data_IF_387269490226
#
_entry.id   IF_387269490226
#
_cell.length_a   1.000
_cell.length_b   1.000
_cell.length_c   1.000
_cell.angle_alpha   90.00
_cell.angle_beta   90.00
_cell.angle_gamma   90.00
#
_symmetry.space_group_name_H-M   'P 1'
#
loop_
_entity.id
_entity.type
_entity.pdbx_description
1 polymer ?
#
# COMPACT_ATOMS: atom_id res chain seq x y z
N UNK A 1 -6.90 -7.33 -11.74
CA UNK A 1 -5.44 -6.92 -13.17
C UNK A 1 -5.56 -5.99 -14.08
N UNK A 2 -7.12 -5.93 -14.75
CA UNK A 2 -7.49 -4.70 -15.44
C UNK A 2 -7.18 -3.35 -15.37
N UNK A 3 -7.04 -3.02 -13.90
CA UNK A 3 -6.30 -1.83 -13.27
C UNK A 3 -4.38 -1.43 -13.49
N UNK A 4 -3.65 -2.73 -13.33
CA UNK A 4 -2.81 -2.29 -13.57
C UNK A 4 -2.08 -1.92 -14.77
N UNK A 5 -2.88 -2.72 -15.77
CA UNK A 5 -2.56 -2.71 -17.43
C UNK A 5 -3.22 -1.18 -18.06
N UNK A 6 -3.82 -0.71 -17.56
CA UNK A 6 -4.47 0.68 -17.32
C UNK A 6 -3.15 2.19 -17.27
N UNK A 7 -2.52 1.42 -15.97
CA UNK A 7 -1.81 2.39 -15.14
C UNK A 7 -0.44 2.78 -16.35
N UNK A 8 0.10 3.94 -16.57
CA UNK A 8 1.11 3.85 -17.16
C UNK A 8 2.58 4.24 -16.22
N UNK A 9 2.97 2.95 -15.43
CA UNK A 9 3.82 2.47 -14.25
C UNK A 9 4.94 3.74 -14.53
N UNK A 10 5.74 3.93 -15.72
CA UNK A 10 6.66 4.47 -16.26
C UNK A 10 6.34 6.03 -15.50
N UNK A 11 4.87 6.32 -15.40
CA UNK A 11 5.03 7.96 -15.19
C UNK A 11 5.61 7.85 -13.61
N UNK A 12 5.42 6.74 -12.93
CA UNK A 12 6.08 6.86 -11.49
C UNK A 12 7.36 6.70 -11.11
N UNK A 13 8.05 6.80 -12.01
CA UNK A 13 9.75 6.20 -11.98
C UNK A 13 10.12 7.19 -11.90
N UNK A 14 11.70 7.42 -11.87
CA UNK A 14 12.98 8.16 -12.32
C UNK A 14 12.73 7.78 -14.01
N UNK A 15 12.98 8.84 -15.05
CA UNK A 15 13.34 8.75 -16.05
C UNK A 15 14.56 7.79 -16.90
N UNK A 16 15.51 7.25 -16.03
CA UNK A 16 16.45 6.89 -16.20
C UNK A 16 16.20 5.50 -16.26
N UNK A 17 15.36 4.99 -15.64
CA UNK A 17 14.07 3.50 -15.96
C UNK A 17 12.99 3.30 -16.54
N UNK A 18 12.71 4.62 -17.16
CA UNK A 18 11.56 4.36 -18.02
C UNK A 18 11.30 3.42 -19.03
N UNK A 19 12.42 2.95 -19.76
CA UNK A 19 12.73 1.93 -20.81
C UNK A 19 12.56 0.50 -20.01
N UNK A 20 12.45 0.18 -18.51
CA UNK A 20 12.53 -1.15 -17.75
C UNK A 20 11.26 -0.96 -16.98
N UNK A 21 10.38 0.25 -17.04
CA UNK A 21 8.94 0.33 -16.01
C UNK A 21 8.40 -0.90 -16.16
N UNK A 22 8.31 -1.84 -17.11
CA UNK A 22 7.07 -2.53 -17.46
C UNK A 22 7.67 -3.92 -16.95
N UNK A 23 9.07 -4.28 -16.53
CA UNK A 23 9.69 -5.40 -15.90
C UNK A 23 9.39 -5.52 -15.27
N UNK A 24 9.04 -6.79 -14.62
CA UNK A 24 8.49 -7.27 -13.27
C UNK A 24 9.78 -7.41 -12.34
N UNK A 25 9.69 -6.00 -11.75
CA UNK A 25 11.18 -5.87 -10.66
C UNK A 25 10.99 -4.65 -10.24
N UNK A 26 11.28 -4.15 -9.03
CA UNK A 26 11.33 -3.02 -7.80
C UNK A 26 12.98 -2.28 -8.54
N UNK A 27 12.03 -0.42 -8.67
CA UNK A 27 12.89 0.25 -8.49
C UNK A 27 12.94 1.03 -7.61
N UNK A 28 14.15 1.86 -7.47
CA UNK A 28 14.43 3.19 -6.58
C UNK A 28 13.53 4.20 -6.95
N UNK A 29 12.68 4.85 -5.70
CA UNK A 29 12.28 5.99 -5.87
C UNK A 29 12.98 7.49 -4.98
N UNK A 30 13.69 7.04 -4.46
CA UNK A 30 14.77 7.93 -3.83
C UNK A 30 14.26 7.24 -1.89
N UNK A 31 15.15 8.71 -1.07
CA UNK A 31 14.60 8.29 0.23
C UNK A 31 14.83 6.38 0.54
N UNK A 32 15.89 6.34 0.14
CA UNK A 32 15.85 4.11 0.14
C UNK A 32 14.38 3.84 -0.30
N UNK A 33 13.90 3.84 -0.76
CA UNK A 33 12.57 2.98 -0.80
C UNK A 33 11.83 2.81 -2.41
N UNK A 34 11.49 2.06 -2.23
CA UNK A 34 11.36 1.41 -4.03
C UNK A 34 9.74 1.48 -4.55
N UNK A 35 9.53 1.88 -5.65
CA UNK A 35 7.85 1.27 -6.07
C UNK A 35 8.19 -0.76 -6.82
N UNK A 36 7.24 -1.37 -5.56
CA UNK A 36 7.27 -2.70 -5.85
C UNK A 36 6.98 -3.03 -7.46
N UNK A 37 7.66 -4.18 -7.77
CA UNK A 37 7.35 -4.93 -8.71
C UNK A 37 5.35 -5.15 -9.04
N UNK A 38 5.45 -5.34 -10.43
CA UNK A 38 4.07 -5.43 -10.95
C UNK A 38 3.48 -6.51 -10.61
N UNK A 39 4.03 -7.51 -10.17
CA UNK A 39 3.28 -8.92 -9.39
C UNK A 39 3.19 -8.79 -8.17
N UNK A 40 4.24 -7.57 -7.41
CA UNK A 40 3.30 -7.79 -6.20
C UNK A 40 2.39 -6.52 -6.06
N UNK A 41 2.17 -6.06 -6.63
CA UNK A 41 1.57 -4.83 -6.64
C UNK A 41 -0.01 -5.71 -7.35
N UNK A 42 0.09 -6.23 -8.01
CA UNK A 42 -1.27 -6.95 -8.67
C UNK A 42 -1.81 -8.03 -7.23
N UNK A 43 -0.62 -9.17 -6.61
CA UNK A 43 -0.57 -10.01 -5.94
C UNK A 43 -1.48 -9.22 -4.74
N UNK A 44 -0.56 -8.54 -3.90
CA UNK A 44 -1.42 -7.60 -3.16
C UNK A 44 -2.65 -7.07 -3.03
N UNK A 45 -3.08 -6.21 -4.19
CA UNK A 45 -4.31 -5.60 -4.45
C UNK A 45 -5.58 -7.26 -4.64
N UNK A 46 -5.29 -7.81 -5.57
CA UNK A 46 -6.19 -8.73 -5.40
C UNK A 46 -6.11 -10.17 -3.84
N UNK A 47 -5.73 -10.04 -3.02
CA UNK A 47 -6.21 -10.14 -1.93
C UNK A 47 -7.16 -9.18 -0.89
N UNK A 48 -7.05 -8.05 -0.92
CA UNK A 48 -8.13 -7.23 -0.91
C UNK A 48 -9.39 -7.32 -1.09
N UNK A 49 -9.42 -7.58 -2.38
CA UNK A 49 -11.10 -8.16 -2.71
C UNK A 49 -12.06 -7.21 -3.05
N UNK A 50 -11.03 -6.05 -3.73
CA UNK A 50 -11.69 -4.42 -3.25
C UNK A 50 -13.15 -4.15 -4.32
N UNK A 51 -13.77 -4.00 -3.66
CA UNK A 51 -15.25 -3.39 -4.40
C UNK A 51 -15.26 -1.92 -4.78
N UNK A 52 -16.00 -1.27 -5.62
CA UNK A 52 -16.21 0.27 -5.48
C UNK A 52 -17.06 0.59 -4.97
N UNK A 53 -15.98 2.06 -4.31
CA UNK A 53 -16.54 3.03 -2.60
C UNK A 53 -16.28 1.99 -1.68
N UNK A 54 -15.59 0.64 -1.68
CA UNK A 54 -14.19 0.47 -0.19
C UNK A 54 -13.75 1.50 -0.21
N UNK A 55 -13.51 1.57 1.27
CA UNK A 55 -13.07 2.16 2.37
C UNK A 55 -11.58 1.48 2.59
N UNK A 56 -10.79 2.30 1.90
CA UNK A 56 -9.00 1.87 1.96
C UNK A 56 -7.63 2.17 2.92
N UNK A 57 -7.08 2.04 3.81
CA UNK A 57 -6.12 2.46 3.91
C UNK A 57 -4.89 2.30 3.49
N UNK A 58 -4.19 2.89 2.80
CA UNK A 58 -2.68 2.59 2.48
C UNK A 58 -1.70 2.97 3.41
N UNK A 59 -0.33 2.33 3.72
CA UNK A 59 0.73 2.36 4.18
C UNK A 59 2.26 2.50 3.35
N UNK A 60 2.51 3.23 3.20
CA UNK A 60 3.39 3.49 2.04
C UNK A 60 3.18 4.06 0.96
N UNK A 61 2.76 5.13 0.82
CA UNK A 61 2.64 5.93 -0.74
C UNK A 61 3.36 5.79 -1.45
N UNK A 62 4.72 5.70 -1.22
CA UNK A 62 5.84 5.75 -2.24
C UNK A 62 5.98 6.79 -2.85
N UNK A 63 6.18 6.36 -4.37
CA UNK A 63 5.63 6.58 -6.08
C UNK A 63 4.31 7.15 -5.92
N UNK A 64 3.36 6.33 -5.73
CA UNK A 64 2.12 6.57 -5.46
C UNK A 64 1.41 5.57 -6.41
N UNK A 65 2.25 4.81 -6.95
CA UNK A 65 1.55 3.50 -7.95
C UNK A 65 0.82 2.78 -7.51
N UNK A 66 0.66 2.33 -6.23
CA UNK A 66 -0.30 1.85 -6.00
C UNK A 66 -1.57 2.32 -5.50
N UNK A 67 -1.67 3.36 -5.10
CA UNK A 67 -2.84 4.66 -4.64
C UNK A 67 -3.22 4.75 -6.04
N UNK A 68 -2.48 4.82 -7.00
CA UNK A 68 -3.28 5.06 -8.17
C UNK A 68 -4.02 3.76 -8.84
N UNK A 69 -3.49 2.83 -8.49
CA UNK A 69 -4.72 1.21 -8.84
C UNK A 69 -5.43 1.05 -7.58
N UNK A 70 -5.44 1.45 -6.72
CA UNK A 70 -6.62 1.86 -5.75
C UNK A 70 -7.46 2.81 -6.24
N UNK A 71 -6.94 4.11 -6.29
CA UNK A 71 -7.89 5.23 -6.56
C UNK A 71 -8.93 4.80 -7.97
N UNK A 72 -8.34 3.80 -9.30
CA UNK A 72 -8.49 3.39 -10.66
C UNK A 72 -9.47 2.03 -10.36
N UNK A 73 -9.62 1.85 -9.36
CA UNK A 73 -10.37 0.49 -9.01
C UNK A 73 -11.52 1.09 -8.10
N UNK A 74 -11.91 2.22 -8.13
CA UNK A 74 -12.88 3.15 -7.08
C UNK A 74 -12.83 2.82 -5.86
N UNK A 75 -11.83 2.92 -5.12
CA UNK A 75 -11.86 2.71 -3.68
C UNK A 75 -11.78 4.48 -3.28
N UNK A 76 -12.14 4.39 -1.82
CA UNK A 76 -12.16 5.64 -1.57
C UNK A 76 -10.50 5.60 -0.45
N UNK A 77 -9.89 6.21 -0.68
CA UNK A 77 -8.33 5.66 -0.90
C UNK A 77 -8.06 6.69 0.75
N UNK A 78 -7.38 6.36 1.41
CA UNK A 78 -6.52 7.07 2.41
C UNK A 78 -4.90 6.66 2.26
N UNK A 79 -4.21 7.03 2.36
CA UNK A 79 -2.82 7.31 2.29
C UNK A 79 -1.83 7.75 3.24
N UNK A 80 -1.08 7.11 3.54
CA UNK A 80 -0.17 7.62 4.91
C UNK A 80 1.57 7.45 4.36
N UNK A 81 2.46 8.69 4.45
CA UNK A 81 3.81 8.07 4.21
C UNK A 81 4.57 8.72 4.74
N UNK A 82 5.47 8.40 5.47
CA UNK A 82 6.50 8.82 6.48
C UNK A 82 7.43 9.88 6.21
N UNK A 83 7.83 9.68 5.06
CA UNK A 83 9.34 10.06 3.95
C UNK A 83 8.80 11.49 3.85
N UNK A 84 8.85 12.67 4.06
CA UNK A 84 8.66 14.15 3.38
C UNK A 84 8.70 14.06 2.04
N UNK A 85 9.43 13.71 1.74
CA UNK A 85 9.98 14.19 0.25
C UNK A 85 9.51 13.00 -1.09
N UNK A 86 9.05 12.00 -0.53
CA UNK A 86 7.95 11.06 -1.07
C UNK A 86 6.08 11.60 -1.12
N UNK A 87 6.30 11.81 0.18
CA UNK A 87 4.90 12.18 0.24
C UNK A 87 4.63 13.92 -0.04
N UNK A 88 5.84 14.63 -0.53
CA UNK A 88 5.23 15.77 -1.15
C UNK A 88 4.93 15.59 -2.82
N UNK A 89 6.18 14.62 -3.37
CA UNK A 89 5.52 14.06 -4.68
C UNK A 89 5.00 13.64 -5.21
N UNK A 90 4.48 12.62 -4.13
CA UNK A 90 2.93 11.85 -4.84
C UNK A 90 1.83 12.81 -4.64
N UNK A 91 2.12 14.02 -3.55
CA UNK A 91 0.84 14.45 -3.14
C UNK A 91 0.63 15.42 -4.42
N UNK A 92 1.80 15.64 -5.31
CA UNK A 92 1.56 17.11 -6.13
C UNK A 92 1.16 15.99 -7.90
N UNK A 93 1.93 14.78 -7.93
CA UNK A 93 1.69 13.96 -9.37
C UNK A 93 0.72 13.45 -9.51
N UNK A 94 0.70 12.86 -8.22
CA UNK A 94 -1.44 11.98 -8.49
C UNK A 94 -2.76 12.52 -9.01
N UNK A 95 -2.92 13.70 -8.54
CA UNK A 95 -3.25 14.52 -9.11
C UNK A 95 -3.54 14.53 -10.54
N UNK A 96 -2.37 15.15 -10.99
CA UNK A 96 -1.69 15.81 -12.71
C UNK A 96 -2.48 14.80 -13.19
N UNK A 97 -1.89 13.02 -12.40
CA UNK A 97 -2.31 11.85 -13.56
C UNK A 97 -3.86 11.82 -13.49
N UNK A 98 -4.71 12.32 -12.96
CA UNK A 98 -6.03 11.63 -12.58
C UNK A 98 -6.42 10.90 -11.57
N UNK A 99 -5.63 10.97 -10.65
CA UNK A 99 -5.69 9.65 -9.53
C UNK A 99 -5.83 11.33 -8.03
N UNK A 100 -7.10 10.05 -7.81
CA UNK A 100 -7.40 11.45 -6.46
C UNK A 100 -7.64 10.59 -5.02
N UNK A 101 -7.55 10.38 -4.44
CA UNK A 101 -6.93 9.32 -2.96
C UNK A 101 -7.89 10.61 -2.25
N UNK A 102 -8.57 10.01 -1.45
CA UNK A 102 -9.70 10.70 -0.44
C UNK A 102 -8.92 11.71 0.40
N UNK A 103 -7.85 10.93 0.99
CA UNK A 103 -6.68 11.65 1.74
C UNK A 103 -5.64 11.22 1.79
N UNK A 104 -4.54 12.02 1.70
CA UNK A 104 -2.82 11.69 1.87
C UNK A 104 -2.36 12.36 2.98
N UNK A 105 -1.78 11.49 4.07
CA UNK A 105 -1.25 12.26 5.35
C UNK A 105 0.35 11.80 5.35
N UNK A 106 1.12 13.00 5.90
CA UNK A 106 2.31 12.91 6.50
C UNK A 106 2.45 12.02 7.90
N UNK A 107 2.45 10.84 7.98
CA UNK A 107 2.38 10.61 9.00
C UNK A 107 3.00 9.10 9.27
N UNK A 108 3.35 8.55 10.29
CA UNK A 108 3.92 7.44 10.83
C UNK A 108 2.69 6.37 10.53
N UNK A 109 2.93 5.28 9.43
CA UNK A 109 2.27 4.18 9.34
C UNK A 109 1.74 2.81 10.15
N UNK A 110 2.86 2.72 11.33
CA UNK A 110 2.55 1.71 12.34
C UNK A 110 1.07 2.68 13.11
N UNK A 111 0.75 3.61 13.02
CA UNK A 111 -0.42 3.96 13.82
C UNK A 111 -2.21 3.90 13.34
N UNK A 112 -1.66 3.78 12.07
CA UNK A 112 -2.77 3.53 10.95
C UNK A 112 -3.14 5.61 11.10
N UNK A 113 -4.35 5.21 10.41
CA UNK A 113 -5.54 6.46 10.71
C UNK A 113 -6.79 6.19 11.79
N UNK A 114 -6.40 6.75 12.65
CA UNK A 114 -7.84 6.07 14.18
C UNK A 114 -8.80 7.21 13.53
N UNK A 115 -8.86 8.65 13.47
CA UNK A 115 -10.06 9.39 12.95
C UNK A 115 -10.64 9.38 11.75
N UNK A 116 -10.24 8.30 10.68
CA UNK A 116 -10.86 7.87 9.70
C UNK A 116 -10.98 6.62 9.86
N UNK A 117 -11.12 5.45 10.59
CA UNK A 117 -11.54 4.37 10.88
C UNK A 117 -12.86 4.29 10.94
N UNK A 118 -13.78 3.10 10.88
CA UNK A 118 -12.96 1.99 10.56
C UNK A 118 -12.79 1.70 8.78
N UNK A 119 -11.78 0.64 8.39
CA UNK A 119 -11.84 1.17 6.76
C UNK A 119 -12.53 -0.71 6.67
N UNK A 120 -12.66 -0.81 5.03
CA UNK A 120 -12.94 -1.98 4.63
C UNK A 120 -12.03 -2.73 4.13
N UNK A 121 -10.63 -2.17 4.02
CA UNK A 121 -9.56 -3.08 3.53
C UNK A 121 -7.91 -1.86 4.22
N UNK A 122 -7.37 -2.91 4.44
CA UNK A 122 -5.70 -2.12 4.87
C UNK A 122 -4.52 -2.79 4.14
N UNK A 123 -3.86 -2.15 3.25
CA UNK A 123 -2.92 -2.57 2.38
C UNK A 123 -1.34 -1.56 3.11
N UNK A 124 -0.74 -2.72 3.36
CA UNK A 124 1.04 -2.05 3.89
C UNK A 124 1.72 -2.62 2.73
N UNK A 125 2.55 -1.82 2.37
CA UNK A 125 3.46 -1.93 0.84
C UNK A 125 5.23 -1.90 1.57
N UNK A 126 4.69 -2.30 2.98
CA UNK A 126 6.87 -1.92 3.46
C UNK A 126 6.36 -3.57 4.63
N UNK A 127 7.83 -4.07 4.60
CA UNK A 127 7.79 -5.03 5.47
C UNK A 127 8.11 -4.58 6.88
N UNK A 128 6.72 -5.44 7.83
CA UNK A 128 6.66 -5.22 9.03
C UNK A 128 7.35 -6.69 9.78
N UNK A 129 7.89 -6.38 11.01
CA UNK A 129 7.85 -7.72 12.04
C UNK A 129 7.28 -8.25 12.44
N UNK A 130 6.08 -7.65 12.60
CA UNK A 130 5.06 -7.89 13.41
C UNK A 130 4.14 -7.18 13.19
N UNK A 131 2.64 -8.20 12.81
CA UNK A 131 1.47 -7.14 12.39
C UNK A 131 1.23 -6.06 13.43
N UNK A 132 1.38 -4.88 13.26
CA UNK A 132 0.59 -3.64 13.94
C UNK A 132 -0.61 -3.78 14.48
N UNK A 133 -0.68 -3.67 16.11
CA UNK A 133 -2.31 -3.49 16.49
C UNK A 133 -3.29 -2.77 16.55
N UNK A 134 -2.40 -0.84 16.06
CA UNK A 134 -3.29 -0.49 15.94
C UNK A 134 -3.96 -0.70 14.18
N UNK A 135 -3.49 -1.29 13.06
CA UNK A 135 -4.33 -1.58 11.89
C UNK A 135 -5.22 -2.80 12.28
N UNK A 136 -4.45 -3.67 12.88
CA UNK A 136 -5.71 -4.49 13.17
C UNK A 136 -6.80 -3.82 13.34
N UNK A 137 -7.12 -3.01 14.77
CA UNK A 137 -7.72 -2.32 15.37
C UNK A 137 -9.02 -1.68 14.75
N UNK A 138 -8.44 -1.05 13.27
CA UNK A 138 -8.82 0.24 12.69
C UNK A 138 -9.46 -0.92 11.64
N UNK A 139 -9.79 -1.95 11.34
CA UNK A 139 -10.40 -3.32 10.23
C UNK A 139 -12.01 -3.06 10.82
N UNK A 140 -12.54 -3.30 9.63
CA UNK A 140 -14.28 -3.54 9.58
C UNK A 140 -14.27 -5.02 10.35
N UNK A 141 -15.52 -5.25 10.89
CA UNK A 141 -15.22 -6.87 10.79
C UNK A 141 -15.71 -7.47 9.32
N UNK A 142 -15.36 -8.92 8.75
CA UNK A 142 -14.87 -8.89 7.42
C UNK A 142 -14.11 -8.12 6.62
N UNK A 143 -13.72 -7.37 7.44
CA UNK A 143 -12.13 -6.32 6.46
C UNK A 143 -10.97 -7.08 6.85
N UNK A 144 -10.23 -7.06 5.47
CA UNK A 144 -8.79 -7.26 5.33
C UNK A 144 -8.10 -6.32 5.47
N UNK A 145 -6.49 -7.02 5.68
CA UNK A 145 -5.28 -6.83 6.35
C UNK A 145 -4.24 -7.02 5.28
N UNK A 146 -3.27 -6.71 4.09
CA UNK A 146 -2.40 -7.32 3.58
C UNK A 146 -1.27 -7.28 4.15
N UNK A 147 -0.27 -7.65 4.68
CA UNK A 147 1.07 -6.41 5.07
C UNK A 147 1.94 -8.26 4.97
N UNK A 148 3.09 -7.80 4.40
CA UNK A 148 4.50 -8.74 4.35
C UNK A 148 5.17 -8.51 6.03
N UNK A 149 5.06 -9.40 6.45
CA UNK A 149 5.40 -10.11 7.50
C UNK A 149 6.69 -10.72 7.58
N UNK A 150 7.93 -10.19 8.87
CA UNK A 150 9.09 -10.71 8.68
C UNK A 150 10.47 -9.15 8.65
N UNK A 151 11.31 -9.74 8.83
CA UNK A 151 12.75 -8.97 9.26
C UNK A 151 13.49 -8.99 7.86
N UNK A 152 13.81 -9.78 7.23
CA UNK A 152 15.34 -10.10 6.45
C UNK A 152 14.05 -10.32 5.48
N UNK A 153 13.22 -11.96 5.36
CA UNK A 153 12.58 -11.74 3.82
C UNK A 153 11.14 -11.87 4.62
N UNK A 154 10.19 -11.60 4.29
CA UNK A 154 8.83 -11.14 4.44
C UNK A 154 7.96 -12.48 3.84
N UNK A 155 6.68 -12.81 4.93
CA UNK A 155 5.75 -13.73 4.77
C UNK A 155 4.34 -12.64 3.93
N UNK A 156 4.02 -12.59 2.74
CA UNK A 156 3.15 -12.55 2.32
C UNK A 156 1.73 -13.02 3.09
N UNK A 157 1.10 -11.49 4.31
CA UNK A 157 -0.06 -12.21 5.25
C UNK A 157 -0.81 -11.33 5.19
N UNK A 158 -2.41 -12.13 4.65
CA UNK A 158 -3.67 -11.46 4.94
C UNK A 158 -4.09 -12.06 6.45
N UNK A 159 -4.63 -10.71 6.72
CA UNK A 159 -5.54 -11.53 8.04
C UNK A 159 -6.97 -10.71 7.86
N UNK A 160 -7.94 -11.46 7.67
CA UNK A 160 -9.59 -11.66 8.02
C UNK A 160 -10.31 -10.91 9.14
N UNK A 161 -10.68 -9.92 9.29
CA UNK A 161 -11.25 -9.78 11.20
C UNK A 161 -12.49 -10.18 11.16
N UNK A 162 -12.77 -11.67 11.67
CA UNK A 162 -13.94 -12.54 11.44
C UNK A 162 -15.09 -11.53 12.98
N UNK A 163 -14.69 -11.24 13.72
CA UNK A 163 -15.63 -10.23 15.23
C UNK A 163 -14.76 -9.35 15.56
N UNK A 164 -14.98 -8.89 16.63
CA UNK A 164 -14.26 -8.16 17.86
C UNK A 164 -12.66 -8.68 18.34
N UNK A 165 -12.86 -9.68 18.10
CA UNK A 165 -11.31 -10.56 18.88
C UNK A 165 -10.62 -11.47 17.95
N UNK A 166 -11.39 -11.87 17.04
CA UNK A 166 -10.68 -13.30 16.11
C UNK A 166 -10.67 -12.37 14.77
N UNK A 167 -9.58 -13.09 14.34
CA UNK A 167 -8.73 -12.85 12.91
C UNK A 167 -8.60 -14.20 12.24
N UNK A 168 -9.16 -14.42 10.47
CA UNK A 168 -8.47 -15.16 10.24
C UNK A 168 -7.04 -14.81 9.45
N UNK A 169 -6.11 -15.50 9.76
CA UNK A 169 -4.30 -15.63 9.02
C UNK A 169 -4.32 -16.72 7.86
N UNK A 170 -4.42 -15.83 6.47
CA UNK A 170 -3.44 -16.90 5.40
C UNK A 170 -2.48 -16.45 5.05
N UNK A 171 -1.12 -17.22 5.24
CA UNK A 171 0.48 -16.99 4.34
C UNK A 171 0.56 -17.61 2.97
N UNK A 172 1.00 -16.55 2.32
CA UNK A 172 1.11 -16.93 1.03
C UNK A 172 3.10 -16.44 0.28
N UNK A 173 3.58 -17.45 0.28
CA UNK A 173 4.94 -17.52 -0.39
C UNK A 173 5.50 -16.19 0.27
N UNK A 174 7.11 -16.02 0.00
CA UNK A 174 8.45 -15.03 0.54
C UNK A 174 8.25 -13.68 -0.51
N UNK A 175 8.03 -12.51 -0.10
CA UNK A 175 8.35 -11.25 -0.22
C UNK A 175 9.19 -10.64 0.14
N UNK A 176 9.66 -9.88 -0.82
CA UNK A 176 11.05 -9.26 -0.48
C UNK A 176 10.51 -7.60 -0.11
N UNK A 177 10.57 -6.93 0.90
CA UNK A 177 9.78 -5.18 1.16
C UNK A 177 11.32 -4.38 1.99
N UNK A 178 11.00 -3.02 1.48
CA UNK A 178 11.72 -2.08 2.33
C UNK A 178 11.19 -2.36 3.99
N UNK A 179 11.43 -2.00 5.04
CA UNK A 179 11.12 -2.14 6.19
C UNK A 179 10.17 -1.04 6.50
N UNK A 180 8.96 -1.77 7.08
CA UNK A 180 8.18 -0.49 7.52
C UNK A 180 8.81 0.04 9.06
N UNK A 181 8.83 1.66 8.98
CA UNK A 181 9.74 2.27 10.36
C UNK A 181 8.97 2.81 10.73
N UNK A 182 9.18 3.16 11.83
CA UNK A 182 8.43 4.07 12.90
C UNK A 182 8.41 5.40 12.83
N UNK A 183 7.66 6.27 13.22
CA UNK A 183 7.87 7.60 13.12
C UNK A 183 8.02 8.71 11.64
N UNK A 184 7.96 9.42 11.69
CA UNK A 184 7.89 10.40 9.90
C UNK A 184 9.61 10.89 9.89
N UNK A 185 10.10 11.41 9.01
CA UNK A 185 11.13 11.67 8.51
C UNK A 185 11.28 12.37 7.41
#
# INVERSE_FOLDING_TARGET
>A
MAAISKIPRHLFLDSSFENFAYQDMAFPIGSDQTISQPYTVAFQTQLLEIKKGDKILEIGTGSGYQTAVLCLMGAVVFSIERQNKLFKNASRELPKLGYHPKKMIFGDGYKGLPEAAPFDSIIVTAGAPIIPQPLMAQLKIGGRLVIPVGEKEQIMTLLIRKNETQFEKHEFGDFKFVPLLENKN
#
